data_IF_664770447514
#
_entry.id   IF_664770447514
#
_cell.length_a   1.000
_cell.length_b   1.000
_cell.length_c   1.000
_cell.angle_alpha   90.00
_cell.angle_beta   90.00
_cell.angle_gamma   90.00
#
_symmetry.space_group_name_H-M   'P 1'
#
loop_
_entity.id
_entity.type
_entity.pdbx_description
1 polymer ?
#
# COMPACT_ATOMS: atom_id res chain seq x y z
N UNK A 1 -3.10 15.52 -16.87
CA UNK A 1 -4.12 15.18 -17.90
C UNK A 1 -4.87 14.13 -16.97
N UNK A 2 -6.34 14.44 -16.73
CA UNK A 2 -7.20 12.94 -15.46
C UNK A 2 -7.64 12.33 -15.99
N UNK A 3 -8.02 11.21 -15.32
CA UNK A 3 -8.36 10.00 -15.58
C UNK A 3 -9.98 9.98 -16.26
N UNK A 4 -10.59 10.97 -15.80
CA UNK A 4 -11.87 11.48 -16.61
C UNK A 4 -12.03 11.75 -17.33
N UNK A 5 -10.72 12.85 -17.86
CA UNK A 5 -10.59 13.25 -19.69
C UNK A 5 -10.02 12.27 -20.95
N UNK A 6 -9.92 10.77 -20.05
CA UNK A 6 -9.22 9.92 -20.75
C UNK A 6 -10.80 9.10 -21.33
N UNK A 7 -11.27 8.59 -20.47
CA UNK A 7 -13.00 7.79 -20.27
C UNK A 7 -13.58 8.78 -21.26
N UNK A 8 -13.92 10.03 -21.22
CA UNK A 8 -14.75 11.13 -22.14
C UNK A 8 -14.33 10.83 -23.31
N UNK A 9 -12.74 11.13 -24.02
CA UNK A 9 -12.48 11.07 -25.26
C UNK A 9 -12.59 9.63 -25.95
N UNK A 10 -12.99 8.54 -24.94
CA UNK A 10 -13.32 7.27 -25.70
C UNK A 10 -14.39 6.40 -26.01
N UNK A 11 -15.50 7.90 -25.12
CA UNK A 11 -16.93 7.35 -25.41
C UNK A 11 -16.75 8.27 -26.62
N UNK A 12 -16.54 9.46 -26.98
CA UNK A 12 -16.87 10.25 -28.56
C UNK A 12 -16.44 9.76 -29.00
N UNK A 13 -14.86 8.98 -29.32
CA UNK A 13 -14.47 8.39 -30.10
C UNK A 13 -15.21 6.96 -30.85
N UNK A 14 -16.11 6.38 -29.88
CA UNK A 14 -17.43 5.14 -30.10
C UNK A 14 -18.14 5.38 -30.69
N UNK A 15 -18.75 6.68 -30.62
CA UNK A 15 -19.80 7.06 -31.59
C UNK A 15 -19.85 8.32 -32.61
N UNK A 16 -18.61 8.36 -32.97
CA UNK A 16 -17.86 8.89 -34.04
C UNK A 16 -17.67 7.58 -35.10
N UNK A 17 -17.49 6.36 -35.18
CA UNK A 17 -17.38 5.30 -36.11
C UNK A 17 -18.36 4.62 -36.53
N UNK A 18 -19.43 4.61 -35.96
CA UNK A 18 -20.89 4.32 -36.42
C UNK A 18 -21.76 5.40 -37.70
N UNK A 19 -21.04 6.54 -37.53
CA UNK A 19 -21.36 7.57 -38.80
C UNK A 19 -20.56 8.40 -39.44
N UNK A 20 -20.09 7.39 -40.31
CA UNK A 20 -19.44 7.74 -41.70
C UNK A 20 -19.20 7.15 -43.10
N UNK A 21 -20.18 6.42 -43.51
CA UNK A 21 -19.37 5.81 -44.92
C UNK A 21 -20.33 6.57 -45.86
N UNK A 22 -19.32 7.67 -46.72
CA UNK A 22 -19.49 8.38 -47.90
C UNK A 22 -18.48 9.39 -48.03
N UNK A 23 -17.93 9.04 -49.42
CA UNK A 23 -16.96 10.01 -50.44
C UNK A 23 -16.38 11.31 -49.93
N UNK A 24 -14.98 10.99 -50.41
CA UNK A 24 -14.47 12.01 -51.35
C UNK A 24 -13.82 13.46 -51.22
N UNK A 25 -12.79 13.41 -51.98
CA UNK A 25 -11.91 14.80 -51.97
C UNK A 25 -11.14 15.11 -51.29
N UNK A 26 -9.63 15.44 -51.64
CA UNK A 26 -8.08 15.48 -51.14
C UNK A 26 -8.28 17.05 -51.43
N UNK A 27 -8.00 17.93 -50.54
CA UNK A 27 -6.50 19.13 -50.56
C UNK A 27 -5.95 18.20 -49.50
N UNK A 28 -4.86 18.32 -50.19
CA UNK A 28 -3.24 17.98 -49.11
C UNK A 28 -2.67 19.05 -48.35
N UNK A 29 -3.06 19.40 -47.23
CA UNK A 29 -2.35 20.00 -46.59
C UNK A 29 -1.48 19.85 -46.74
N UNK A 30 0.65 20.11 -47.01
CA UNK A 30 1.38 20.17 -46.84
C UNK A 30 1.61 19.20 -45.18
N UNK A 31 2.53 18.67 -45.45
CA UNK A 31 3.07 17.89 -44.05
C UNK A 31 3.93 18.89 -42.96
N UNK A 32 4.64 19.89 -43.92
CA UNK A 32 5.33 20.82 -43.86
C UNK A 32 4.34 22.24 -42.88
N UNK A 33 3.05 22.52 -42.95
CA UNK A 33 2.35 23.43 -42.46
C UNK A 33 1.91 22.33 -41.20
N UNK A 34 2.22 21.60 -40.86
CA UNK A 34 1.66 20.82 -39.22
C UNK A 34 2.65 21.12 -38.46
N UNK A 35 3.81 20.75 -38.95
CA UNK A 35 5.54 21.16 -38.48
C UNK A 35 5.87 23.05 -38.00
N UNK A 36 4.78 23.51 -38.80
CA UNK A 36 5.13 24.90 -38.97
C UNK A 36 4.44 25.27 -37.28
N UNK A 37 3.42 25.01 -37.51
CA UNK A 37 1.79 25.45 -36.77
C UNK A 37 2.72 24.27 -35.11
N UNK A 38 3.46 23.48 -35.49
CA UNK A 38 3.60 23.01 -33.58
C UNK A 38 4.39 23.63 -33.30
N UNK A 39 6.03 23.79 -33.87
CA UNK A 39 6.83 24.88 -33.94
C UNK A 39 6.62 26.37 -33.29
N UNK A 40 5.36 26.91 -34.23
CA UNK A 40 5.21 28.04 -33.12
C UNK A 40 4.37 28.07 -31.95
N UNK A 41 3.53 26.93 -31.69
CA UNK A 41 2.80 26.85 -30.44
C UNK A 41 4.25 26.42 -29.63
N UNK A 42 5.11 25.63 -29.61
CA UNK A 42 6.40 24.98 -28.89
C UNK A 42 7.39 26.77 -28.50
N UNK A 43 7.12 27.47 -29.63
CA UNK A 43 7.99 28.50 -29.33
C UNK A 43 6.98 29.81 -28.26
N UNK A 44 5.82 29.75 -28.35
CA UNK A 44 4.51 30.99 -27.47
C UNK A 44 4.26 30.24 -26.11
N UNK A 45 4.47 28.89 -26.15
CA UNK A 45 4.67 28.26 -24.73
C UNK A 45 5.60 27.93 -23.80
N UNK A 46 7.43 28.60 -24.34
CA UNK A 46 8.62 28.80 -23.89
C UNK A 46 8.68 29.72 -22.68
N UNK A 47 8.23 30.93 -23.18
CA UNK A 47 7.92 31.72 -22.11
C UNK A 47 7.70 31.26 -21.14
N UNK A 48 6.34 31.02 -20.48
CA UNK A 48 5.50 30.54 -19.76
C UNK A 48 6.63 29.29 -18.99
N UNK A 49 7.34 28.93 -19.11
CA UNK A 49 8.11 27.48 -18.24
C UNK A 49 9.66 27.97 -17.71
N UNK A 50 9.91 29.24 -17.97
CA UNK A 50 10.73 29.74 -16.83
C UNK A 50 9.95 29.48 -15.53
N UNK A 51 10.39 28.22 -15.15
CA UNK A 51 10.45 27.65 -13.65
C UNK A 51 10.56 29.22 -12.32
N UNK A 52 9.11 29.29 -11.44
CA UNK A 52 10.05 30.00 -10.34
C UNK A 52 10.91 29.40 -9.51
N UNK A 53 12.24 29.92 -9.60
CA UNK A 53 12.91 29.31 -8.79
C UNK A 53 12.34 30.16 -6.74
N UNK A 54 12.65 29.22 -5.90
CA UNK A 54 12.26 29.15 -4.85
C UNK A 54 12.64 30.81 -3.95
N UNK A 55 11.64 31.22 -3.54
CA UNK A 55 11.84 32.84 -2.83
C UNK A 55 12.93 32.70 -2.12
N UNK A 56 14.14 33.14 -2.66
CA UNK A 56 15.31 32.80 -1.18
C UNK A 56 14.60 33.86 0.56
N UNK A 57 15.33 32.78 1.50
CA UNK A 57 15.00 33.28 2.72
C UNK A 57 15.29 34.39 2.71
N UNK A 58 14.31 35.58 2.89
CA UNK A 58 15.24 36.93 3.44
C UNK A 58 14.77 36.29 5.11
N UNK A 59 16.64 36.79 6.11
CA UNK A 59 16.97 36.89 7.22
C UNK A 59 16.28 37.62 7.68
N UNK A 60 15.75 38.25 9.05
CA UNK A 60 14.89 38.59 9.31
C UNK A 60 15.73 39.11 10.79
N UNK A 61 16.80 39.81 11.11
CA UNK A 61 17.62 40.18 12.41
C UNK A 61 16.43 40.74 13.00
N UNK A 62 16.67 40.87 14.35
CA UNK A 62 15.82 41.74 15.51
C UNK A 62 16.33 42.95 15.77
N UNK A 63 15.55 43.95 16.09
CA UNK A 63 15.69 45.18 16.40
C UNK A 63 14.62 45.74 17.37
N UNK A 64 14.71 45.88 18.36
CA UNK A 64 14.10 46.37 19.25
C UNK A 64 13.64 47.76 19.59
N UNK A 65 12.47 48.16 19.85
CA UNK A 65 11.83 49.35 21.43
C UNK A 65 11.77 50.29 20.82
N UNK A 66 11.49 51.76 21.18
CA UNK A 66 10.12 51.73 21.44
C UNK A 66 8.96 53.15 21.32
N UNK A 67 7.81 53.10 21.47
CA UNK A 67 7.16 54.32 22.10
C UNK A 67 5.87 55.23 21.38
N UNK A 68 4.90 54.76 21.60
CA UNK A 68 3.88 55.97 21.99
C UNK A 68 2.99 56.77 20.99
N UNK A 69 1.84 56.52 21.05
CA UNK A 69 0.62 57.50 20.83
C UNK A 69 -0.18 57.40 19.95
N UNK A 70 -1.66 56.86 19.82
CA UNK A 70 -3.04 57.60 19.70
C UNK A 70 -3.50 58.14 17.86
N UNK A 71 -4.16 57.40 17.44
CA UNK A 71 -5.65 57.92 17.00
C UNK A 71 -6.73 57.00 16.77
N UNK A 72 -7.79 56.41 17.05
CA UNK A 72 -8.70 55.91 16.77
C UNK A 72 -9.46 56.42 15.19
N UNK A 73 -10.19 55.65 14.70
CA UNK A 73 -11.14 55.85 13.91
C UNK A 73 -11.95 54.10 13.60
N UNK A 74 -13.28 54.20 13.40
CA UNK A 74 -14.16 53.40 13.03
C UNK A 74 -14.48 52.62 12.17
N UNK A 75 -15.14 51.61 12.14
CA UNK A 75 -14.73 50.04 11.23
C UNK A 75 -15.59 50.26 10.05
N UNK A 76 -15.15 49.41 8.80
CA UNK A 76 -15.98 48.09 8.29
C UNK A 76 -15.09 47.58 7.08
N UNK A 77 -15.07 46.23 7.37
CA UNK A 77 -14.81 45.32 5.84
C UNK A 77 -14.79 43.79 6.14
N UNK A 78 -15.31 42.52 6.21
CA UNK A 78 -15.19 41.43 6.09
C UNK A 78 -14.11 41.03 6.19
N UNK A 79 -14.38 40.02 7.72
CA UNK A 79 -13.47 38.94 8.25
C UNK A 79 -13.92 37.77 7.78
N UNK A 80 -12.83 36.95 6.77
CA UNK A 80 -12.99 35.89 6.36
C UNK A 80 -12.66 35.65 7.29
N UNK A 81 -13.30 34.56 8.05
CA UNK A 81 -13.07 33.61 8.89
C UNK A 81 -12.22 32.43 8.44
N UNK A 82 -11.18 31.99 8.10
CA UNK A 82 -10.50 30.96 7.91
C UNK A 82 -10.97 29.87 9.69
N UNK A 83 -11.89 29.55 9.79
CA UNK A 83 -11.93 28.95 10.71
C UNK A 83 -11.64 27.13 10.45
N UNK A 84 -10.59 26.91 10.45
CA UNK A 84 -10.03 25.65 10.11
C UNK A 84 -9.05 25.09 10.94
N UNK A 85 -9.04 25.56 12.15
CA UNK A 85 -8.21 24.50 13.21
C UNK A 85 -8.70 23.53 13.40
N UNK A 86 -8.04 22.49 12.42
CA UNK A 86 -8.33 20.93 12.86
C UNK A 86 -7.72 21.15 14.92
N UNK A 87 -8.71 20.12 15.58
CA UNK A 87 -8.74 20.22 16.75
C UNK A 87 -7.30 19.07 16.79
N UNK A 88 -6.44 19.34 17.17
CA UNK A 88 -5.39 18.59 16.94
C UNK A 88 -5.85 17.57 18.07
N UNK A 89 -5.89 15.97 18.00
CA UNK A 89 -5.81 15.41 19.05
C UNK A 89 -5.50 15.02 20.07
N UNK A 90 -5.72 15.19 21.56
CA UNK A 90 -4.79 15.50 22.74
C UNK A 90 -3.85 14.58 22.76
N UNK A 91 -2.76 15.00 23.14
CA UNK A 91 -0.93 14.75 23.17
C UNK A 91 -1.71 13.84 24.37
N UNK A 92 -1.01 12.10 24.12
CA UNK A 92 -0.99 11.07 24.76
C UNK A 92 0.32 11.16 25.81
N UNK A 93 -0.32 11.47 27.04
CA UNK A 93 0.15 11.40 28.31
C UNK A 93 1.41 9.57 28.23
N UNK A 94 2.53 10.08 29.21
CA UNK A 94 3.76 8.88 28.91
C UNK A 94 2.80 7.57 29.56
N UNK A 95 2.58 7.49 30.41
CA UNK A 95 1.49 6.74 31.10
C UNK A 95 0.61 5.61 30.02
N UNK A 96 0.07 6.64 29.74
CA UNK A 96 -1.22 6.12 28.26
C UNK A 96 -0.34 5.56 27.13
N UNK A 97 0.77 6.18 27.03
CA UNK A 97 2.14 6.10 25.46
C UNK A 97 2.34 4.58 25.61
N UNK A 98 2.87 4.63 27.06
CA UNK A 98 3.40 3.19 27.57
C UNK A 98 2.20 1.88 27.97
N UNK A 99 1.38 2.16 28.17
CA UNK A 99 0.13 1.36 28.73
C UNK A 99 -0.18 0.90 26.72
N UNK A 100 -0.44 1.57 25.90
CA UNK A 100 -1.44 1.49 24.34
C UNK A 100 0.61 0.83 23.83
N UNK A 101 1.77 1.14 23.95
CA UNK A 101 2.78 0.15 23.65
C UNK A 101 3.19 -1.14 24.24
N UNK A 102 2.43 -1.09 25.61
CA UNK A 102 2.51 -2.73 25.81
C UNK A 102 1.48 -3.76 25.54
N UNK A 103 0.03 -3.07 25.53
CA UNK A 103 -0.46 -3.60 24.89
C UNK A 103 -0.42 -3.76 23.55
N UNK A 104 -0.04 -3.09 22.74
CA UNK A 104 0.57 -3.20 21.13
C UNK A 104 1.37 -4.67 20.49
N UNK A 105 2.28 -4.44 21.97
CA UNK A 105 3.62 -5.45 22.04
C UNK A 105 2.86 -7.02 22.48
N UNK A 106 1.68 -6.86 22.98
CA UNK A 106 1.42 -8.13 23.59
C UNK A 106 0.44 -8.82 22.85
N UNK A 107 -0.40 -7.87 21.62
CA UNK A 107 -1.63 -8.51 21.00
C UNK A 107 -1.15 -9.07 19.31
N UNK A 108 -0.01 -8.12 19.01
CA UNK A 108 0.64 -8.37 17.74
C UNK A 108 1.89 -9.82 18.19
N UNK A 109 2.23 -10.25 19.57
CA UNK A 109 2.78 -11.69 19.83
C UNK A 109 1.83 -12.59 19.85
N UNK A 110 0.89 -12.11 20.66
CA UNK A 110 -0.36 -13.51 20.10
C UNK A 110 -0.73 -13.16 18.88
N UNK A 111 -1.02 -12.14 17.77
CA UNK A 111 -1.48 -12.68 16.82
C UNK A 111 -0.53 -13.57 15.86
N UNK A 112 1.15 -13.13 16.09
CA UNK A 112 2.32 -13.93 15.79
C UNK A 112 2.21 -15.88 15.98
N UNK A 113 1.91 -15.71 17.46
CA UNK A 113 1.64 -17.15 17.64
C UNK A 113 0.45 -17.93 17.29
N UNK A 114 -0.70 -17.19 16.95
CA UNK A 114 -2.22 -17.75 16.18
C UNK A 114 -1.45 -18.25 14.70
N UNK A 115 -1.00 -17.37 14.16
CA UNK A 115 -1.10 -17.66 12.90
C UNK A 115 0.48 -18.65 12.34
N UNK A 116 0.86 -18.53 13.50
CA UNK A 116 2.03 -19.73 13.26
C UNK A 116 1.56 -20.95 13.89
N UNK A 117 0.48 -21.13 15.03
CA UNK A 117 -0.49 -22.67 14.65
C UNK A 117 -1.01 -22.81 13.62
N UNK A 118 -1.75 -21.97 13.02
CA UNK A 118 -2.63 -22.08 11.15
C UNK A 118 -1.90 -22.17 10.70
N UNK A 119 -0.60 -22.00 10.33
CA UNK A 119 0.43 -22.30 9.20
C UNK A 119 1.15 -23.40 9.66
N UNK A 120 1.42 -23.93 10.46
CA UNK A 120 1.72 -25.58 11.11
C UNK A 120 1.51 -26.70 10.44
N UNK A 121 0.19 -26.73 10.70
CA UNK A 121 -0.86 -27.89 10.67
C UNK A 121 -1.50 -27.70 9.36
N UNK A 122 -0.68 -28.99 8.14
CA UNK A 122 -1.08 -29.41 6.74
C UNK A 122 -2.46 -29.50 6.49
N UNK A 123 -2.14 -28.36 5.42
CA UNK A 123 -3.92 -28.79 4.76
C UNK A 123 -4.48 -30.12 4.31
N UNK A 124 -5.88 -30.46 5.07
CA UNK A 124 -6.27 -31.37 4.97
C UNK A 124 -6.79 -31.48 3.50
N UNK A 125 -6.07 -32.64 2.46
CA UNK A 125 -6.96 -32.61 1.53
C UNK A 125 -8.41 -33.79 1.65
N UNK A 126 -9.28 -33.08 1.78
CA UNK A 126 -10.52 -33.96 2.30
C UNK A 126 -11.57 -34.02 0.68
N UNK A 127 -11.50 -34.68 -0.27
CA UNK A 127 -11.95 -33.86 -1.45
C UNK A 127 -13.69 -34.00 -1.56
N UNK A 128 -13.86 -34.88 -0.28
CA UNK A 128 -15.57 -34.95 -0.02
C UNK A 128 -15.80 -33.68 0.66
N UNK A 129 -15.05 -33.12 0.99
CA UNK A 129 -15.41 -32.27 2.19
C UNK A 129 -15.96 -30.15 1.03
N UNK A 130 -15.98 -30.86 -0.25
CA UNK A 130 -16.70 -29.62 -1.25
C UNK A 130 -17.87 -29.43 -1.29
N UNK A 131 -18.40 -30.85 -0.83
CA UNK A 131 -20.24 -30.75 -0.87
C UNK A 131 -20.58 -30.08 0.45
N UNK A 132 -20.40 -29.80 1.53
CA UNK A 132 -20.82 -29.12 2.97
C UNK A 132 -20.80 -27.72 2.49
N UNK A 133 -20.14 -27.15 1.78
CA UNK A 133 -20.05 -25.49 2.36
C UNK A 133 -20.83 -24.69 1.90
N UNK A 134 -22.25 -25.37 1.29
CA UNK A 134 -23.26 -24.30 0.27
C UNK A 134 -24.29 -24.29 1.16
N UNK A 135 -24.32 -24.89 2.47
CA UNK A 135 -25.39 -25.09 3.63
C UNK A 135 -24.96 -24.04 4.96
N UNK A 136 -24.44 -23.56 4.83
CA UNK A 136 -23.76 -22.90 5.97
C UNK A 136 -23.69 -21.03 5.66
N UNK A 137 -23.25 -20.82 4.05
CA UNK A 137 -23.53 -19.37 3.44
C UNK A 137 -24.65 -18.59 3.92
N UNK A 138 -25.73 -19.10 4.18
CA UNK A 138 -26.75 -18.11 4.83
C UNK A 138 -27.15 -17.47 6.41
N UNK A 139 -25.66 -17.95 6.60
CA UNK A 139 -25.46 -17.29 8.78
C UNK A 139 -24.63 -15.69 7.86
N UNK A 140 -24.85 -15.10 6.87
CA UNK A 140 -24.14 -13.60 6.79
C UNK A 140 -22.61 -13.75 7.06
N UNK A 141 -22.00 -14.51 7.39
CA UNK A 141 -21.25 -14.22 7.55
C UNK A 141 -19.31 -14.49 6.49
N UNK A 142 -18.83 -13.67 6.00
CA UNK A 142 -18.34 -14.05 4.69
C UNK A 142 -17.31 -15.31 4.79
N UNK A 143 -17.60 -16.61 3.44
CA UNK A 143 -16.68 -17.53 3.84
C UNK A 143 -15.40 -17.46 3.56
N UNK A 144 -14.68 -16.25 2.88
CA UNK A 144 -13.87 -15.98 3.08
C UNK A 144 -12.72 -15.66 4.25
N UNK A 145 -13.63 -15.39 5.56
CA UNK A 145 -13.31 -14.79 6.94
C UNK A 145 -12.53 -16.45 7.28
N UNK A 146 -13.93 -17.24 7.23
CA UNK A 146 -12.74 -18.94 7.32
C UNK A 146 -11.77 -19.56 6.91
N UNK A 147 -12.39 -19.56 5.56
CA UNK A 147 -11.14 -19.68 4.31
C UNK A 147 -9.93 -19.16 4.64
N UNK A 148 -9.61 -17.86 5.08
CA UNK A 148 -8.65 -17.20 5.29
C UNK A 148 -8.06 -17.83 6.21
N UNK A 149 -8.57 -18.35 7.91
CA UNK A 149 -8.08 -18.39 9.07
C UNK A 149 -7.74 -17.10 9.75
N UNK A 150 -7.48 -15.69 8.97
CA UNK A 150 -7.32 -14.30 9.82
C UNK A 150 -8.86 -14.27 10.37
N UNK A 151 -8.37 -13.38 11.72
CA UNK A 151 -9.51 -12.79 12.61
C UNK A 151 -10.04 -11.98 12.15
N UNK A 152 -11.37 -12.02 12.71
CA UNK A 152 -12.47 -11.32 12.23
C UNK A 152 -12.12 -9.83 12.32
N UNK A 153 -11.94 -9.19 13.02
CA UNK A 153 -11.57 -8.02 13.15
C UNK A 153 -10.12 -7.17 12.34
N UNK A 154 -9.58 -8.29 11.59
CA UNK A 154 -8.35 -7.82 11.18
C UNK A 154 -9.25 -7.77 9.37
N UNK A 155 -10.05 -8.72 9.24
CA UNK A 155 -10.99 -8.80 7.99
C UNK A 155 -11.74 -7.83 7.80
N UNK A 156 -12.44 -7.29 9.10
CA UNK A 156 -13.67 -5.78 8.62
C UNK A 156 -12.48 -4.68 8.74
N UNK A 157 -11.41 -4.93 9.15
CA UNK A 157 -10.11 -3.11 9.05
C UNK A 157 -10.13 -3.17 7.40
N UNK A 158 -9.50 -4.95 6.98
CA UNK A 158 -9.17 -4.98 5.99
C UNK A 158 -10.46 -4.67 4.65
N UNK A 159 -11.92 -4.86 4.59
CA UNK A 159 -12.77 -4.60 3.87
C UNK A 159 -13.13 -3.08 4.01
N UNK A 160 -12.86 -2.47 5.14
CA UNK A 160 -12.46 -0.68 5.38
C UNK A 160 -12.30 -0.26 5.18
N UNK A 161 -10.84 -0.42 4.85
CA UNK A 161 -9.76 0.09 4.38
C UNK A 161 -9.65 0.18 2.77
N UNK A 162 -10.44 -1.27 2.18
CA UNK A 162 -10.37 -0.87 0.64
C UNK A 162 -11.12 -0.03 0.46
N UNK A 163 -12.56 -0.30 0.68
CA UNK A 163 -13.72 0.78 0.40
C UNK A 163 -13.38 2.27 0.45
N UNK A 164 -12.42 2.79 1.92
CA UNK A 164 -11.85 4.01 1.68
C UNK A 164 -11.11 4.35 0.91
N UNK A 165 -9.97 3.71 0.21
CA UNK A 165 -9.02 3.85 -0.57
C UNK A 165 -9.91 4.01 -2.27
N UNK A 166 -11.04 3.50 -2.39
CA UNK A 166 -11.81 3.74 -3.43
C UNK A 166 -12.52 5.44 -3.38
N UNK A 167 -12.81 5.41 -2.60
CA UNK A 167 -13.13 6.73 -1.93
C UNK A 167 -11.78 7.88 -1.72
N UNK A 168 -11.34 8.73 -2.90
CA UNK A 168 -10.16 9.21 -2.74
C UNK A 168 -10.46 10.57 -1.96
N UNK A 169 -9.42 10.85 -0.99
CA UNK A 169 -9.15 12.39 0.08
C UNK A 169 -7.45 12.00 0.35
N UNK A 170 -7.28 13.09 0.36
CA UNK A 170 -5.26 13.45 0.77
C UNK A 170 -4.93 14.02 2.05
N UNK A 171 -5.67 13.30 2.70
CA UNK A 171 -5.56 13.50 4.45
C UNK A 171 -5.50 12.61 4.95
N UNK A 172 -4.20 11.53 5.33
CA UNK A 172 -4.41 10.30 6.47
C UNK A 172 -3.55 9.67 7.07
N UNK A 173 -2.17 10.91 7.15
CA UNK A 173 -1.27 10.10 8.26
C UNK A 173 -1.20 9.93 10.00
N UNK A 174 -2.12 11.64 10.38
CA UNK A 174 -2.92 11.12 11.63
C UNK A 174 -3.77 10.08 11.87
N UNK A 175 -4.95 10.43 11.25
CA UNK A 175 -6.04 9.11 11.19
C UNK A 175 -6.05 7.81 11.40
N UNK A 176 -4.56 7.45 10.72
CA UNK A 176 -4.37 6.31 10.80
C UNK A 176 -3.83 5.05 11.57
N UNK A 177 -2.95 6.24 12.67
CA UNK A 177 -2.44 5.50 13.80
C UNK A 177 -3.37 4.92 14.63
N UNK A 178 -4.37 5.86 14.87
CA UNK A 178 -6.06 5.17 16.02
C UNK A 178 -6.76 4.19 15.46
N UNK A 179 -6.63 3.95 14.20
CA UNK A 179 -7.05 2.81 13.56
C UNK A 179 -6.50 1.74 13.67
N UNK A 180 -5.32 1.30 13.37
CA UNK A 180 -4.58 0.71 13.90
C UNK A 180 -4.37 -0.22 15.61
N UNK A 181 -4.48 1.46 16.38
CA UNK A 181 -5.06 0.54 18.00
C UNK A 181 -6.06 0.32 17.86
N UNK A 182 -6.97 0.70 17.26
CA UNK A 182 -8.63 0.49 17.44
C UNK A 182 -8.22 -1.28 16.72
N UNK A 183 -7.69 -1.22 15.62
CA UNK A 183 -7.86 -3.01 15.28
C UNK A 183 -7.36 -3.71 16.62
N UNK A 184 -6.08 -3.14 16.82
CA UNK A 184 -5.26 -3.90 17.97
C UNK A 184 -6.26 -4.47 19.11
N UNK A 185 -7.00 -3.32 19.73
CA UNK A 185 -7.60 -3.73 20.33
C UNK A 185 -9.05 -4.46 20.47
N UNK A 186 -9.27 -4.58 19.07
CA UNK A 186 -10.44 -5.77 18.84
C UNK A 186 -9.99 -6.86 18.54
N UNK A 187 -8.60 -7.21 17.99
CA UNK A 187 -8.08 -8.36 18.24
C UNK A 187 -7.61 -9.10 19.52
N UNK A 188 -7.09 -7.80 20.30
CA UNK A 188 -7.15 -8.52 21.80
C UNK A 188 -8.34 -9.22 22.40
N UNK A 189 -9.82 -8.78 21.86
CA UNK A 189 -10.85 -9.79 22.43
C UNK A 189 -11.51 -10.96 21.71
N UNK A 190 -11.15 -10.62 20.70
CA UNK A 190 -10.85 -11.99 19.97
C UNK A 190 -10.56 -13.33 19.87
N UNK A 191 -9.30 -13.20 20.21
CA UNK A 191 -8.21 -13.92 21.12
C UNK A 191 -8.85 -15.39 21.42
N UNK A 192 -10.02 -15.17 22.15
CA UNK A 192 -10.66 -16.37 22.98
C UNK A 192 -11.88 -17.12 21.91
N UNK A 193 -12.01 -16.84 21.08
CA UNK A 193 -13.34 -17.17 19.93
C UNK A 193 -12.86 -17.63 18.61
N UNK A 194 -11.36 -18.34 18.90
CA UNK A 194 -10.84 -18.49 17.09
C UNK A 194 -10.49 -19.82 17.60
N UNK A 195 -10.46 -20.71 16.64
CA UNK A 195 -10.57 -21.55 15.96
C UNK A 195 -11.43 -23.03 16.85
N UNK A 196 -12.34 -23.48 16.67
CA UNK A 196 -13.46 -24.09 16.46
C UNK A 196 -13.31 -25.55 15.44
N UNK A 197 -13.18 -24.85 14.29
CA UNK A 197 -13.64 -25.91 12.75
C UNK A 197 -12.58 -25.02 11.36
N UNK A 198 -11.87 -25.96 11.46
CA UNK A 198 -11.20 -26.01 10.19
C UNK A 198 -11.94 -26.28 8.36
N UNK A 199 -12.08 -25.60 7.59
CA UNK A 199 -12.84 -25.56 6.32
C UNK A 199 -12.11 -26.22 5.34
N UNK A 200 -12.21 -27.56 4.80
CA UNK A 200 -11.68 -27.59 3.70
C UNK A 200 -11.45 -26.56 2.34
N UNK A 201 -10.29 -26.23 1.93
CA UNK A 201 -9.88 -25.36 1.13
C UNK A 201 -10.00 -25.79 -0.20
N UNK A 202 -10.90 -24.93 -0.94
CA UNK A 202 -10.75 -25.30 -2.88
C UNK A 202 -9.33 -25.06 -3.24
N UNK A 203 -8.85 -25.76 -3.73
CA UNK A 203 -7.79 -25.75 -4.55
C UNK A 203 -7.43 -24.59 -5.47
N UNK A 204 -8.21 -23.60 -5.83
CA UNK A 204 -8.18 -22.75 -6.52
C UNK A 204 -8.03 -21.67 -5.68
N UNK A 205 -8.27 -21.52 -4.20
CA UNK A 205 -8.20 -20.33 -3.76
C UNK A 205 -7.09 -20.46 -2.96
N UNK A 206 -6.77 -21.82 -2.74
CA UNK A 206 -5.56 -22.21 -1.88
C UNK A 206 -4.12 -21.58 -1.60
N UNK A 207 -3.84 -20.68 -3.52
CA UNK A 207 -2.74 -19.81 -3.74
C UNK A 207 -2.63 -18.43 -2.88
N UNK A 208 -4.22 -17.84 -2.71
CA UNK A 208 -4.61 -16.45 -2.17
C UNK A 208 -4.42 -16.74 -0.40
N UNK A 209 -5.21 -17.61 -0.28
CA UNK A 209 -5.04 -17.77 1.27
C UNK A 209 -3.89 -18.31 1.51
N UNK A 210 -3.19 -18.57 1.08
CA UNK A 210 -1.27 -18.75 1.23
C UNK A 210 -0.66 -17.83 1.40
N UNK A 211 -1.21 -16.37 0.23
CA UNK A 211 -0.24 -15.38 0.09
C UNK A 211 -0.84 -14.74 1.22
N UNK A 212 -1.96 -14.65 1.49
CA UNK A 212 -2.73 -13.77 2.92
C UNK A 212 -2.35 -14.15 4.32
N UNK A 213 -2.30 -15.47 4.62
CA UNK A 213 -1.64 -15.65 5.51
C UNK A 213 -0.19 -15.53 5.97
N UNK A 214 0.55 -15.99 4.68
CA UNK A 214 2.02 -15.23 5.05
C UNK A 214 2.83 -14.47 4.88
N UNK A 215 2.00 -13.25 4.26
CA UNK A 215 2.61 -11.74 4.58
C UNK A 215 1.40 -11.22 5.59
N UNK A 216 0.57 -11.80 6.42
CA UNK A 216 -0.32 -11.18 7.30
C UNK A 216 1.32 -11.93 8.65
N UNK A 217 1.75 -13.15 8.37
CA UNK A 217 2.76 -13.48 9.38
C UNK A 217 3.96 -12.76 9.50
N UNK A 218 4.02 -12.56 8.40
CA UNK A 218 5.56 -11.37 7.98
C UNK A 218 5.11 -9.98 8.58
N UNK A 219 3.72 -9.53 8.09
CA UNK A 219 3.56 -8.40 8.98
C UNK A 219 3.55 -8.28 10.14
N UNK A 220 3.08 -9.49 11.33
CA UNK A 220 2.93 -9.12 12.39
C UNK A 220 4.33 -9.41 13.18
N UNK A 221 5.16 -9.89 12.36
CA UNK A 221 6.88 -10.07 13.27
C UNK A 221 7.50 -8.92 13.07
N UNK A 222 7.06 -8.27 11.62
CA UNK A 222 7.39 -6.96 10.78
C UNK A 222 7.43 -5.34 12.19
N UNK A 223 5.92 -5.57 12.38
CA UNK A 223 5.52 -4.67 13.52
C UNK A 223 5.95 -4.77 14.78
N UNK A 224 5.98 -6.17 15.43
CA UNK A 224 6.64 -6.69 16.77
C UNK A 224 8.13 -6.19 17.07
N UNK A 225 8.73 -6.38 15.81
CA UNK A 225 9.90 -5.81 15.81
C UNK A 225 10.32 -4.38 15.35
N UNK A 226 9.57 -3.62 14.81
CA UNK A 226 9.34 -1.94 14.72
C UNK A 226 8.88 -1.62 16.62
N UNK A 227 8.12 -2.15 16.95
CA UNK A 227 7.56 -1.75 18.28
C UNK A 227 8.57 -2.12 19.53
N UNK A 228 9.34 -3.18 19.47
CA UNK A 228 9.92 -3.90 20.55
C UNK A 228 11.87 -2.63 19.87
N UNK A 229 11.94 -2.68 18.89
CA UNK A 229 13.40 -2.31 18.64
C UNK A 229 14.13 -3.25 17.70
N UNK A 230 14.31 -4.26 17.64
CA UNK A 230 14.86 -5.24 17.06
C UNK A 230 15.40 -4.96 16.13
N UNK A 231 16.59 -4.20 15.77
CA UNK A 231 17.19 -4.00 14.56
C UNK A 231 17.98 -5.13 14.42
N UNK A 232 18.22 -6.12 12.87
CA UNK A 232 18.81 -6.70 12.83
C UNK A 232 20.32 -6.14 12.82
N UNK A 233 21.03 -7.33 13.73
CA UNK A 233 22.44 -6.89 13.70
C UNK A 233 22.78 -6.18 14.47
N UNK A 234 21.78 -5.10 15.70
CA UNK A 234 22.21 -4.11 16.29
C UNK A 234 22.29 -4.56 18.06
N UNK A 235 23.22 -3.48 18.97
CA UNK A 235 23.05 -3.87 20.44
C UNK A 235 21.55 -3.33 20.85
N UNK A 236 21.22 -4.17 21.80
CA UNK A 236 19.40 -3.86 22.50
C UNK A 236 19.20 -2.94 23.08
N UNK A 237 19.61 -1.63 22.64
CA UNK A 237 19.13 -0.43 23.17
C UNK A 237 19.43 0.41 22.51
N UNK A 238 19.58 0.53 20.99
CA UNK A 238 19.33 1.88 19.99
C UNK A 238 17.47 1.57 18.57
N UNK A 239 16.82 1.13 19.63
CA UNK A 239 15.49 1.05 18.51
C UNK A 239 13.98 1.16 19.44
N UNK A 240 13.47 1.15 18.35
CA UNK A 240 11.65 1.08 18.40
C UNK A 240 11.03 1.92 19.04
N UNK A 241 9.95 1.87 19.03
CA UNK A 241 8.50 3.32 19.46
C UNK A 241 8.72 3.80 20.85
N UNK A 242 9.57 4.74 20.83
CA UNK A 242 9.70 5.45 21.83
C UNK A 242 8.77 7.06 22.32
N UNK A 243 8.46 7.37 23.80
CA UNK A 243 8.31 8.33 24.15
C UNK A 243 8.08 9.60 23.24
N UNK A 244 9.84 9.64 23.39
CA UNK A 244 10.28 10.82 22.68
C UNK A 244 10.47 11.06 21.29
N UNK A 245 10.31 9.81 19.99
CA UNK A 245 10.32 9.33 18.83
C UNK A 245 8.76 10.05 18.61
N UNK A 246 7.60 9.83 19.72
CA UNK A 246 6.46 10.01 19.72
C UNK A 246 6.25 11.81 19.92
N UNK A 247 6.55 11.74 20.80
CA UNK A 247 6.83 13.34 20.97
C UNK A 247 7.52 14.60 20.07
N UNK A 248 8.53 13.75 19.34
CA UNK A 248 8.79 14.23 18.05
C UNK A 248 8.60 14.46 16.70
N UNK A 249 7.66 13.32 16.94
CA UNK A 249 6.69 12.90 15.44
C UNK A 249 5.35 14.44 15.81
N UNK A 250 5.18 14.62 16.93
CA UNK A 250 3.60 15.15 17.47
C UNK A 250 4.55 17.23 17.77
N UNK A 251 5.76 17.47 16.94
CA UNK A 251 6.41 18.64 17.32
C UNK A 251 6.53 18.65 18.58
N UNK A 252 6.25 18.12 19.73
CA UNK A 252 6.83 18.64 21.11
C UNK A 252 7.40 18.02 21.76
N UNK A 253 8.56 17.61 21.37
CA UNK A 253 9.80 17.05 21.66
C UNK A 253 10.44 18.34 22.58
N UNK A 254 10.62 17.99 23.73
CA UNK A 254 11.44 19.41 24.83
C UNK A 254 13.13 19.53 23.85
N UNK A 255 13.46 21.15 24.60
CA UNK A 255 14.46 21.62 23.64
C UNK A 255 15.68 20.56 24.41
N UNK A 256 15.80 21.11 25.31
CA UNK A 256 17.03 19.96 26.34
C UNK A 256 16.94 18.70 25.73
N UNK A 257 16.28 17.71 25.35
CA UNK A 257 16.43 16.86 24.69
C UNK A 257 16.74 16.69 23.49
N UNK A 258 16.15 17.40 22.83
CA UNK A 258 16.55 18.15 21.69
C UNK A 258 18.09 18.05 21.20
N UNK A 259 18.51 18.45 21.76
CA UNK A 259 20.28 18.46 21.76
C UNK A 259 20.90 17.68 22.30
N UNK A 260 20.49 16.89 23.22
CA UNK A 260 21.54 15.87 23.52
C UNK A 260 21.27 14.61 23.19
N UNK A 261 19.95 14.48 22.98
CA UNK A 261 19.50 13.17 21.89
C UNK A 261 18.81 12.96 20.74
N UNK A 262 18.68 14.42 20.27
CA UNK A 262 17.57 14.51 18.84
C UNK A 262 18.11 13.85 17.80
N UNK A 263 19.46 13.53 17.48
CA UNK A 263 19.81 12.45 16.15
C UNK A 263 19.04 11.16 17.07
N UNK A 264 19.59 10.76 17.71
CA UNK A 264 19.03 9.31 17.82
C UNK A 264 17.37 9.17 17.64
N UNK A 265 17.18 10.29 18.54
CA UNK A 265 15.34 9.99 18.33
C UNK A 265 15.12 10.30 17.21
N UNK A 266 15.44 10.94 16.62
CA UNK A 266 15.23 11.35 14.78
C UNK A 266 15.63 10.32 14.48
N UNK A 267 16.84 9.40 14.20
CA UNK A 267 16.88 8.24 13.54
C UNK A 267 16.04 7.20 14.10
N UNK A 268 15.42 7.33 15.06
CA UNK A 268 14.37 6.12 16.34
C UNK A 268 12.90 6.48 15.52
N UNK A 269 12.76 7.37 14.75
CA UNK A 269 11.76 8.26 14.33
C UNK A 269 11.76 7.76 12.71
N UNK A 270 12.15 8.34 12.37
CA UNK A 270 12.85 7.62 10.57
C UNK A 270 12.74 6.03 10.64
N UNK A 271 12.66 5.48 11.69
CA UNK A 271 12.84 3.15 11.40
C UNK A 271 11.58 3.48 11.93
N UNK A 272 10.64 4.02 12.56
CA UNK A 272 9.17 3.69 12.72
C UNK A 272 8.36 4.11 11.96
N UNK A 273 8.52 5.45 10.79
CA UNK A 273 8.00 6.19 9.90
C UNK A 273 7.98 4.92 8.59
N UNK A 274 9.02 4.54 8.69
CA UNK A 274 9.47 3.34 7.43
C UNK A 274 8.53 2.04 7.96
N UNK A 275 8.79 1.80 8.74
CA UNK A 275 7.99 0.55 9.58
C UNK A 275 6.62 0.91 9.12
N UNK A 276 5.73 2.09 9.53
CA UNK A 276 4.52 2.20 9.35
C UNK A 276 3.94 2.05 8.00
N UNK A 277 5.08 3.00 7.02
CA UNK A 277 5.00 2.86 5.77
C UNK A 277 4.73 1.50 5.15
N UNK A 278 5.55 0.30 5.19
CA UNK A 278 5.61 -0.67 4.97
C UNK A 278 4.26 -1.81 5.57
N UNK A 279 4.04 -1.32 6.73
CA UNK A 279 2.49 -1.99 7.57
C UNK A 279 1.11 -1.27 6.26
N UNK A 280 1.43 0.41 6.37
CA UNK A 280 -0.28 0.49 5.81
C UNK A 280 0.03 -0.44 4.01
N UNK A 281 0.64 -0.33 3.50
CA UNK A 281 0.84 -0.43 2.15
C UNK A 281 0.61 -2.53 2.27
N UNK A 282 1.14 -3.09 2.73
CA UNK A 282 1.07 -3.82 2.99
C UNK A 282 -0.11 -4.91 3.44
N UNK A 283 -1.00 -3.39 4.31
CA UNK A 283 -2.61 -3.54 4.88
C UNK A 283 -3.05 -3.47 3.38
N UNK A 284 -3.02 -2.79 2.73
CA UNK A 284 -3.70 -2.11 1.18
C UNK A 284 -3.86 -3.38 0.54
N UNK A 285 -2.42 -3.58 0.24
CA UNK A 285 -2.08 -5.70 -0.40
C UNK A 285 -2.90 -6.57 0.27
N UNK A 286 -2.85 -6.94 1.56
CA UNK A 286 -4.05 -7.67 2.23
C UNK A 286 -5.36 -7.79 1.83
N UNK A 287 -5.89 -6.19 1.57
CA UNK A 287 -7.36 -5.86 1.58
C UNK A 287 -7.76 -6.29 0.32
N UNK A 288 -6.85 -5.96 -0.64
CA UNK A 288 -7.10 -6.23 -2.46
C UNK A 288 -7.08 -8.05 -2.22
N UNK A 289 -5.94 -8.72 -1.44
CA UNK A 289 -5.62 -10.18 -1.67
C UNK A 289 -7.26 -10.90 -0.82
N UNK A 290 -7.77 -10.45 0.16
CA UNK A 290 -9.08 -10.47 0.56
C UNK A 290 -10.23 -10.54 0.07
N UNK A 291 -10.12 -9.29 -0.81
CA UNK A 291 -11.13 -8.71 -1.43
C UNK A 291 -11.10 -10.14 -2.86
N UNK A 292 -10.00 -10.82 -3.21
CA UNK A 292 -10.22 -11.34 -4.66
C UNK A 292 -10.50 -12.69 -4.17
N UNK A 293 -10.24 -12.95 -2.70
CA UNK A 293 -10.27 -14.20 -2.04
C UNK A 293 -11.64 -14.60 -1.76
N UNK A 294 -12.51 -13.12 -1.53
CA UNK A 294 -14.45 -13.35 -1.60
C UNK A 294 -14.60 -13.24 -3.15
N UNK A 295 -14.38 -12.66 -3.79
CA UNK A 295 -14.90 -12.57 -5.68
C UNK A 295 -14.54 -13.55 -5.85
N UNK A 296 -13.48 -14.87 -5.62
CA UNK A 296 -13.44 -15.85 -6.20
C UNK A 296 -14.22 -16.73 -5.49
N UNK A 297 -13.99 -16.84 -4.22
CA UNK A 297 -14.97 -17.51 -3.14
C UNK A 297 -16.75 -17.81 -4.25
N UNK A 298 -16.95 -16.71 -4.55
CA UNK A 298 -18.43 -16.29 -4.94
C UNK A 298 -18.82 -16.98 -6.53
N UNK A 299 -17.56 -16.47 -7.04
CA UNK A 299 -17.59 -17.37 -8.32
C UNK A 299 -17.82 -18.81 -8.17
N UNK A 300 -16.97 -19.47 -7.40
CA UNK A 300 -16.73 -21.07 -7.36
C UNK A 300 -18.45 -21.47 -6.59
N UNK A 301 -19.11 -20.91 -6.29
CA UNK A 301 -20.66 -20.75 -5.47
C UNK A 301 -21.39 -20.19 -6.52
N UNK A 302 -21.47 -19.43 -7.07
CA UNK A 302 -22.82 -19.21 -8.28
C UNK A 302 -22.89 -20.23 -9.62
N UNK A 303 -21.68 -20.63 -9.95
CA UNK A 303 -21.52 -21.51 -11.35
C UNK A 303 -21.85 -20.10 -12.69
N UNK A 304 -20.96 -20.47 -13.24
CA UNK A 304 -20.79 -19.52 -14.48
C UNK A 304 -21.89 -19.04 -15.58
N UNK A 305 -22.98 -18.65 -14.39
CA UNK A 305 -24.43 -18.34 -15.09
C UNK A 305 -25.03 -16.57 -15.06
N UNK A 306 -23.80 -16.04 -14.19
CA UNK A 306 -24.31 -14.89 -14.49
C UNK A 306 -22.93 -13.92 -14.10
N UNK A 307 -22.72 -13.11 -14.97
CA UNK A 307 -21.42 -11.64 -15.05
C UNK A 307 -21.85 -10.74 -13.97
N UNK A 308 -21.80 -10.75 -12.85
CA UNK A 308 -22.80 -9.80 -12.08
C UNK A 308 -22.16 -8.80 -10.69
N UNK A 309 -20.76 -10.24 -10.34
CA UNK A 309 -19.65 -9.13 -9.73
C UNK A 309 -18.44 -9.47 -9.80
N UNK A 310 -17.73 -8.19 -9.37
CA UNK A 310 -16.36 -7.73 -9.78
C UNK A 310 -16.01 -8.60 -10.37
N UNK A 311 -14.39 -8.36 -11.13
CA UNK A 311 -13.36 -9.04 -11.85
C UNK A 311 -12.41 -8.82 -10.17
N UNK A 312 -11.71 -10.27 -10.01
CA UNK A 312 -10.38 -10.23 -9.26
C UNK A 312 -9.61 -8.97 -9.76
N UNK A 313 -8.96 -8.25 -8.82
CA UNK A 313 -8.09 -7.26 -8.80
C UNK A 313 -6.60 -7.73 -9.62
N UNK A 314 -6.12 -8.78 -8.78
CA UNK A 314 -4.61 -9.18 -9.29
C UNK A 314 -5.55 -10.42 -10.20
N UNK A 315 -4.96 -10.60 -11.04
CA UNK A 315 -4.21 -11.32 -12.53
C UNK A 315 -3.85 -12.83 -12.01
N UNK A 316 -4.57 -14.09 -12.10
CA UNK A 316 -4.15 -14.96 -11.54
C UNK A 316 -3.05 -15.74 -12.10
N UNK A 317 -1.86 -14.92 -13.41
CA UNK A 317 -0.89 -15.33 -13.65
C UNK A 317 0.14 -14.81 -12.53
N UNK A 318 -0.33 -13.33 -11.46
CA UNK A 318 0.33 -12.97 -10.76
C UNK A 318 0.04 -13.98 -9.34
N UNK A 319 -0.94 -14.06 -9.45
CA UNK A 319 -1.12 -15.04 -7.86
C UNK A 319 -0.69 -16.12 -7.84
N UNK A 320 -0.30 -16.71 -8.95
CA UNK A 320 0.69 -17.64 -9.39
C UNK A 320 2.03 -17.50 -8.62
N UNK A 321 2.57 -16.58 -9.19
CA UNK A 321 4.27 -16.22 -9.02
C UNK A 321 4.30 -15.66 -7.50
N UNK A 322 3.01 -14.70 -6.87
CA UNK A 322 3.24 -14.36 -5.26
C UNK A 322 3.44 -15.67 -4.62
N UNK A 323 2.75 -16.93 -5.14
CA UNK A 323 2.60 -17.84 -4.23
C UNK A 323 3.53 -18.62 -4.46
N UNK A 324 4.17 -18.74 -5.68
CA UNK A 324 5.44 -19.27 -5.93
C UNK A 324 6.61 -18.32 -5.07
N UNK A 325 6.87 -17.22 -5.10
CA UNK A 325 8.08 -16.48 -3.58
C UNK A 325 7.58 -16.96 -3.14
N UNK A 326 6.36 -17.43 -2.22
CA UNK A 326 5.83 -17.68 -0.97
C UNK A 326 6.29 -18.59 -0.66
N UNK A 327 6.71 -19.91 -1.25
CA UNK A 327 6.99 -21.04 -1.55
C UNK A 327 8.62 -21.11 -1.33
N UNK A 328 9.37 -19.89 -2.01
CA UNK A 328 10.71 -20.40 -2.13
C UNK A 328 11.40 -19.50 -1.04
N UNK A 329 10.33 -18.58 -0.17
CA UNK A 329 10.44 -17.82 0.99
C UNK A 329 10.07 -18.69 1.95
N UNK A 330 9.25 -19.58 2.13
CA UNK A 330 9.22 -20.88 3.26
C UNK A 330 10.37 -21.99 3.04
N UNK A 331 11.32 -21.92 2.23
CA UNK A 331 12.20 -22.65 1.82
C UNK A 331 13.42 -22.19 1.88
N UNK A 332 13.57 -20.99 2.62
CA UNK A 332 14.87 -20.38 2.50
C UNK A 332 15.49 -20.27 1.02
N UNK A 333 14.95 -20.02 0.14
CA UNK A 333 15.55 -20.08 -1.37
C UNK A 333 15.19 -18.00 -1.76
N UNK A 334 15.87 -17.40 -1.13
CA UNK A 334 15.95 -16.66 -1.10
C UNK A 334 16.74 -15.59 -2.46
N UNK A 335 17.46 -16.38 -3.21
CA UNK A 335 17.76 -16.20 -4.48
C UNK A 335 16.08 -16.36 -5.71
N UNK A 336 15.82 -17.67 -5.47
CA UNK A 336 14.99 -17.43 -6.14
C UNK A 336 13.82 -16.72 -5.93
N UNK A 337 12.83 -16.36 -4.82
CA UNK A 337 12.70 -15.13 -4.53
C UNK A 337 12.70 -14.11 -4.90
N UNK A 338 14.24 -13.75 -4.90
CA UNK A 338 14.72 -12.43 -5.29
C UNK A 338 14.10 -12.48 -6.92
N UNK A 339 15.16 -13.58 -7.59
CA UNK A 339 14.41 -13.69 -9.32
C UNK A 339 12.84 -14.03 -9.61
N UNK A 340 11.80 -14.56 -9.05
CA UNK A 340 10.45 -14.53 -9.00
C UNK A 340 10.12 -12.88 -9.20
N UNK A 341 10.63 -12.19 -7.71
CA UNK A 341 10.31 -10.80 -7.75
C UNK A 341 10.85 -9.85 -9.18
N UNK A 342 11.87 -10.02 -9.41
CA UNK A 342 12.18 -9.51 -10.47
C UNK A 342 11.86 -9.75 -12.01
N UNK A 343 11.47 -10.98 -12.17
CA UNK A 343 10.28 -11.42 -13.31
C UNK A 343 8.87 -10.69 -13.05
N UNK A 344 8.39 -10.56 -11.88
CA UNK A 344 7.73 -10.38 -11.84
C UNK A 344 7.17 -8.55 -11.81
N UNK A 345 8.19 -8.03 -11.55
CA UNK A 345 8.23 -6.65 -11.66
C UNK A 345 8.47 -6.28 -13.04
N UNK A 346 9.71 -7.18 -13.64
CA UNK A 346 9.86 -7.03 -15.05
C UNK A 346 8.53 -6.91 -15.99
N UNK A 347 7.77 -7.82 -16.15
CA UNK A 347 7.21 -8.96 -16.27
C UNK A 347 7.72 -9.39 -18.32
N UNK A 348 6.94 -9.66 -18.93
CA UNK A 348 6.94 -9.52 -20.43
C UNK A 348 8.28 -8.78 -21.11
N UNK A 349 8.70 -8.24 -20.37
CA UNK A 349 9.56 -6.94 -20.91
C UNK A 349 11.19 -7.60 -21.51
N UNK A 350 11.40 -7.92 -22.96
CA UNK A 350 12.66 -8.60 -23.12
C UNK A 350 13.76 -7.06 -23.08
N UNK A 351 13.67 -6.03 -22.53
CA UNK A 351 14.19 -5.15 -22.20
C UNK A 351 14.56 -4.37 -20.85
N UNK A 352 15.96 -4.24 -20.19
CA UNK A 352 16.55 -3.07 -19.60
C UNK A 352 15.92 -1.96 -19.61
N UNK A 353 14.63 -1.00 -19.01
CA UNK A 353 14.41 0.02 -19.23
C UNK A 353 15.87 1.09 -19.43
N UNK A 354 16.11 1.68 -20.14
CA UNK A 354 17.21 2.64 -20.79
C UNK A 354 17.89 2.11 -22.23
N UNK A 355 17.41 1.83 -22.87
CA UNK A 355 17.76 1.43 -24.73
C UNK A 355 16.59 2.52 -25.38
N UNK A 356 16.91 3.50 -24.88
CA UNK A 356 16.02 4.95 -25.71
C UNK A 356 16.85 5.68 -26.34
N UNK A 357 18.57 5.74 -26.53
CA UNK A 357 19.19 6.59 -26.87
C UNK A 357 19.42 6.41 -28.74
N UNK A 358 18.72 5.50 -28.63
CA UNK A 358 18.70 5.79 -30.55
C UNK A 358 17.53 6.63 -31.00
N UNK A 359 18.17 7.25 -31.69
CA UNK A 359 17.41 8.68 -32.46
C UNK A 359 16.09 8.60 -32.82
N UNK A 360 15.36 9.76 -32.76
CA UNK A 360 13.83 9.67 -33.32
C UNK A 360 13.26 8.68 -33.83
N UNK A 361 13.58 8.13 -34.85
CA UNK A 361 13.17 6.92 -35.90
C UNK A 361 12.97 5.72 -35.32
N UNK A 362 14.25 5.27 -34.13
CA UNK A 362 14.47 4.24 -33.73
C UNK A 362 13.51 3.96 -32.50
N UNK A 363 12.89 5.36 -31.77
CA UNK A 363 12.58 5.23 -30.77
C UNK A 363 10.78 5.19 -31.38
N UNK A 364 10.34 5.87 -32.30
CA UNK A 364 9.28 5.69 -32.50
C UNK A 364 9.16 3.81 -32.91
N UNK A 365 9.76 2.74 -33.76
CA UNK A 365 9.26 2.16 -33.98
C UNK A 365 9.63 1.01 -32.61
N UNK A 366 9.93 1.27 -31.77
CA UNK A 366 10.29 0.63 -30.74
C UNK A 366 9.15 0.87 -30.04
N UNK A 367 8.60 2.41 -29.97
CA UNK A 367 7.26 3.00 -28.74
C UNK A 367 6.28 1.79 -30.03
N UNK A 368 5.90 1.87 -30.69
CA UNK A 368 5.02 1.54 -31.95
C UNK A 368 4.66 -0.21 -32.02
N UNK A 369 6.41 -1.35 -31.13
CA UNK A 369 6.54 -1.99 -30.81
C UNK A 369 6.15 -2.76 -29.46
N UNK A 370 6.14 -1.78 -28.56
CA UNK A 370 6.36 -1.37 -27.35
C UNK A 370 4.50 -1.89 -27.41
N UNK A 371 3.40 -1.09 -28.03
CA UNK A 371 2.16 -0.87 -28.14
C UNK A 371 1.70 -1.74 -28.99
N UNK A 372 1.96 -2.26 -29.93
CA UNK A 372 1.86 -3.63 -30.77
C UNK A 372 1.61 -4.88 -30.03
N UNK A 373 2.88 -5.04 -29.12
CA UNK A 373 2.94 -6.12 -28.05
C UNK A 373 2.19 -6.23 -26.61
N UNK A 374 1.70 -4.88 -26.49
CA UNK A 374 0.81 -4.87 -25.27
C UNK A 374 1.81 -4.98 -24.07
N UNK A 375 3.27 -4.65 -23.95
CA UNK A 375 3.96 -4.69 -23.21
C UNK A 375 3.78 -4.47 -21.84
N UNK A 376 2.37 -5.01 -21.18
CA UNK A 376 2.13 -4.25 -19.72
C UNK A 376 2.95 -4.55 -18.58
N UNK A 377 4.13 -3.71 -18.43
CA UNK A 377 4.73 -3.62 -17.01
C UNK A 377 4.42 -3.19 -16.22
N UNK A 378 4.39 -3.38 -15.34
CA UNK A 378 4.11 -3.79 -13.51
C UNK A 378 4.50 -2.10 -13.29
N UNK A 379 5.51 -1.64 -14.02
CA UNK A 379 6.65 -0.59 -13.53
C UNK A 379 5.82 0.52 -13.94
N UNK A 380 4.47 0.44 -14.53
CA UNK A 380 3.59 1.43 -15.58
C UNK A 380 2.36 2.00 -14.37
N UNK A 381 2.47 0.86 -13.18
CA UNK A 381 1.11 1.42 -12.22
C UNK A 381 1.66 1.62 -10.70
N UNK A 382 2.26 3.26 -10.68
CA UNK A 382 2.57 3.19 -9.23
C UNK A 382 2.24 2.50 -8.23
N UNK A 383 0.59 2.27 -8.05
CA UNK A 383 0.27 1.73 -6.76
C UNK A 383 0.88 0.23 -6.24
N UNK A 384 0.80 -0.65 -7.75
CA UNK A 384 1.44 -2.19 -7.70
C UNK A 384 3.00 -2.42 -7.38
N UNK A 385 3.32 -1.24 -8.13
CA UNK A 385 4.82 -0.79 -7.58
C UNK A 385 4.99 -0.82 -6.47
N UNK A 386 4.28 0.28 -5.31
CA UNK A 386 4.39 0.37 -4.16
C UNK A 386 4.51 -0.67 -3.32
N UNK A 387 3.26 -1.59 -3.44
CA UNK A 387 2.75 -2.74 -2.74
C UNK A 387 3.77 -3.56 -3.05
N UNK A 388 4.31 -3.61 -4.12
CA UNK A 388 5.41 -4.71 -4.54
C UNK A 388 7.01 -4.41 -3.30
N UNK A 389 6.76 -3.09 -3.36
CA UNK A 389 8.27 -2.74 -2.89
C UNK A 389 7.54 -3.05 -0.83
N UNK A 390 6.63 -2.73 -0.36
CA UNK A 390 6.48 -3.13 0.81
C UNK A 390 6.75 -4.81 0.97
N UNK A 391 5.90 -5.46 -0.11
CA UNK A 391 6.18 -7.26 0.33
C UNK A 391 7.75 -7.31 0.03
N UNK A 392 8.53 -6.38 -0.60
CA UNK A 392 10.07 -6.88 -1.20
C UNK A 392 11.05 -6.55 0.16
N UNK A 393 10.16 -5.27 0.91
CA UNK A 393 11.01 -4.91 2.54
C UNK A 393 10.30 -6.00 3.76
N UNK A 394 9.05 -6.75 3.44
CA UNK A 394 8.88 -8.25 4.47
C UNK A 394 9.58 -8.96 3.97
N UNK A 395 10.52 -9.77 2.63
CA UNK A 395 10.72 -10.54 2.21
C UNK A 395 12.60 -10.40 2.64
N UNK A 396 12.90 -9.30 2.16
CA UNK A 396 14.35 -8.67 3.13
C UNK A 396 14.25 -8.68 4.59
N UNK A 397 13.58 -8.28 5.32
CA UNK A 397 12.94 -8.56 6.31
C UNK A 397 13.04 -10.35 7.24
N UNK A 398 12.48 -11.08 6.69
CA UNK A 398 12.37 -12.37 6.84
C UNK A 398 13.50 -13.00 6.55
N UNK A 399 14.78 -12.45 5.85
CA UNK A 399 15.62 -12.62 5.18
C UNK A 399 16.97 -12.44 6.87
N UNK A 400 16.51 -11.09 6.99
CA UNK A 400 17.42 -10.69 7.77
C UNK A 400 17.55 -11.75 8.98
N UNK A 401 16.19 -12.16 9.46
CA UNK A 401 15.78 -12.22 10.78
C UNK A 401 15.64 -13.91 11.08
N UNK A 402 15.78 -14.29 9.33
CA UNK A 402 15.39 -16.04 9.04
C UNK A 402 15.93 -16.68 10.87
N UNK A 403 17.38 -16.53 10.73
CA UNK A 403 17.62 -17.42 11.95
C UNK A 403 16.93 -17.40 13.96
N UNK A 404 16.12 -16.45 13.49
CA UNK A 404 15.44 -16.24 14.21
C UNK A 404 14.60 -17.63 15.33
N UNK A 405 14.43 -17.84 16.51
CA UNK A 405 13.47 -18.94 16.82
C UNK A 405 12.48 -18.76 16.33
N UNK A 406 11.42 -17.91 16.42
CA UNK A 406 10.39 -17.22 15.85
C UNK A 406 10.04 -17.80 14.52
N UNK A 407 10.63 -17.65 13.42
CA UNK A 407 10.46 -18.04 11.92
C UNK A 407 10.69 -18.54 11.74
N UNK A 408 10.72 -20.00 13.29
CA UNK A 408 10.79 -21.48 12.72
C UNK A 408 9.67 -22.34 12.37
N UNK A 409 8.56 -21.55 13.04
CA UNK A 409 6.74 -22.03 12.48
C UNK A 409 6.65 -21.46 10.94
N UNK A 410 7.86 -20.53 10.36
CA UNK A 410 7.34 -19.87 9.02
C UNK A 410 8.09 -20.93 8.08
N UNK A 411 9.05 -21.15 8.26
CA UNK A 411 9.68 -22.11 7.42
C UNK A 411 9.36 -23.23 7.39
N UNK A 412 9.54 -24.25 6.10
CA UNK A 412 9.08 -25.65 6.27
C UNK A 412 10.74 -25.97 6.80
N UNK A 413 10.60 -27.34 7.41
CA UNK A 413 11.13 -27.88 8.10
C UNK A 413 11.91 -28.54 7.15
N UNK A 414 13.47 -28.84 6.90
CA UNK A 414 14.22 -29.27 5.48
C UNK A 414 13.94 -30.36 5.46
#
# INVERSE_FOLDING_TARGET
>A
MSFAGLIGRLREKKEGVTAATSESNATVASTDAIYENAVQEACKNHSERKRQRSPAEVQRCFSSAPGSAVSEVDPDATSVQHSGFEKRSPLLNEEEFTKRLKDSKEVVTQCVKQIAGVMSVPFSIDPAASISWHNEMDSGVPFAYYASGLPLPLCNFLSLRLSRTCAATTALSVLQDDSEFELLCSLRDSFGNLFSERIAIPEPLRHVVTILQTFWFLLCLHWKAALCGTVPGGSPRDGGWTFDAYLLQQHALPDVVRHTRGRQIAQTLEVWQTAFRVRQDTFDFLAIALHDLCVMSQQLTKGDKTPSMGTAAIPTDMVKMFFNMVECLRRRDFLACRQLYVDLTMGTANWKLGLFSGGEVHMRRSMERIERRRIAHLLHNENALRLLHALRELMDFAQLHGSDSEFSAFFVAS
#
